data_IF_350206077439
#
_entry.id   IF_350206077439
#
_cell.length_a   1.000
_cell.length_b   1.000
_cell.length_c   1.000
_cell.angle_alpha   90.00
_cell.angle_beta   90.00
_cell.angle_gamma   90.00
#
_symmetry.space_group_name_H-M   'P 1'
#
loop_
_entity.id
_entity.type
_entity.pdbx_description
1 polymer ?
#
# COMPACT_ATOMS: atom_id res chain seq x y z
N UNK A 1 -55.12 58.85 -33.20
CA UNK A 1 -53.91 58.64 -33.04
C UNK A 1 -53.83 58.55 -31.34
N UNK A 2 -53.11 57.54 -30.98
CA UNK A 2 -53.46 57.12 -29.68
C UNK A 2 -51.90 56.80 -29.25
N UNK A 3 -51.41 57.27 -28.18
CA UNK A 3 -50.57 56.16 -27.40
C UNK A 3 -50.34 57.01 -26.02
N UNK A 4 -50.68 55.73 -25.48
CA UNK A 4 -50.67 55.65 -23.98
C UNK A 4 -48.97 54.99 -24.17
N UNK A 5 -48.03 55.26 -22.73
CA UNK A 5 -46.84 54.95 -22.38
C UNK A 5 -46.91 55.17 -20.88
N UNK A 6 -47.28 53.53 -21.04
CA UNK A 6 -46.88 53.21 -19.16
C UNK A 6 -45.51 53.05 -19.43
N UNK A 7 -44.77 53.65 -18.38
CA UNK A 7 -43.31 52.86 -17.95
C UNK A 7 -43.40 51.34 -17.12
N UNK A 8 -42.79 50.36 -17.43
CA UNK A 8 -42.67 48.87 -17.20
C UNK A 8 -41.28 49.06 -16.29
N UNK A 9 -41.23 48.70 -15.03
CA UNK A 9 -40.18 48.61 -14.09
C UNK A 9 -40.05 47.35 -14.26
N UNK A 10 -38.17 47.29 -14.86
CA UNK A 10 -37.85 45.66 -14.74
C UNK A 10 -37.30 45.88 -13.45
N UNK A 11 -37.42 44.76 -12.81
CA UNK A 11 -36.58 43.97 -11.77
C UNK A 11 -35.55 42.90 -12.20
N UNK A 12 -34.36 43.04 -12.14
CA UNK A 12 -33.39 42.57 -12.40
C UNK A 12 -33.00 41.22 -11.40
N UNK A 13 -33.57 40.14 -11.69
CA UNK A 13 -33.44 38.51 -10.98
C UNK A 13 -32.11 38.12 -11.01
N UNK A 14 -31.13 38.50 -10.90
CA UNK A 14 -29.73 37.67 -10.35
C UNK A 14 -29.84 36.08 -9.51
N UNK A 15 -30.28 35.23 -10.31
CA UNK A 15 -30.03 33.74 -9.90
C UNK A 15 -29.05 33.49 -10.50
N UNK A 16 -28.00 33.52 -8.59
CA UNK A 16 -26.80 32.73 -8.83
C UNK A 16 -27.30 31.52 -8.27
N UNK A 17 -26.91 30.22 -9.45
CA UNK A 17 -27.02 29.18 -9.01
C UNK A 17 -25.75 29.02 -8.14
N UNK A 18 -25.58 28.83 -6.98
CA UNK A 18 -24.67 28.02 -6.80
C UNK A 18 -24.49 26.53 -6.64
N UNK A 19 -24.24 26.48 -7.58
CA UNK A 19 -23.60 24.67 -7.91
C UNK A 19 -23.26 24.48 -6.65
N UNK A 20 -23.34 23.12 -6.14
CA UNK A 20 -22.99 22.56 -5.03
C UNK A 20 -21.95 21.86 -5.37
N UNK A 21 -20.57 22.15 -5.56
CA UNK A 21 -19.33 21.23 -5.82
C UNK A 21 -19.54 20.41 -4.56
N UNK A 22 -19.57 19.24 -4.74
CA UNK A 22 -19.28 18.12 -3.73
C UNK A 22 -17.46 18.18 -3.78
N UNK A 23 -16.98 18.23 -2.89
CA UNK A 23 -15.51 18.16 -2.64
C UNK A 23 -15.48 17.07 -2.50
N UNK A 24 -15.29 16.04 -3.34
CA UNK A 24 -14.32 14.78 -3.51
C UNK A 24 -13.13 15.52 -3.05
N UNK A 25 -12.99 14.76 -1.89
CA UNK A 25 -11.29 15.02 -1.37
C UNK A 25 -10.57 14.31 -2.30
N UNK A 26 -9.67 15.35 -2.24
CA UNK A 26 -8.55 14.84 -3.36
C UNK A 26 -7.45 13.94 -2.66
N UNK A 27 -7.12 13.21 -3.87
CA UNK A 27 -6.52 12.20 -3.82
C UNK A 27 -5.02 13.14 -3.31
N UNK A 28 -4.25 12.03 -1.95
CA UNK A 28 -2.98 12.16 -1.41
C UNK A 28 -1.99 11.88 -2.45
N UNK A 29 -0.67 13.15 -2.60
CA UNK A 29 0.39 12.97 -2.98
C UNK A 29 0.94 11.72 -2.90
N UNK A 30 1.33 11.04 -3.84
CA UNK A 30 2.83 10.18 -3.71
C UNK A 30 3.95 10.64 -3.11
N UNK A 31 4.25 12.29 -2.52
CA UNK A 31 4.80 12.61 -2.03
C UNK A 31 4.94 12.28 -0.84
N UNK A 32 3.30 12.12 -0.30
CA UNK A 32 3.50 12.07 1.29
C UNK A 32 3.43 10.60 1.52
N UNK A 33 4.33 9.46 2.11
CA UNK A 33 4.38 8.67 2.80
C UNK A 33 3.08 7.96 3.29
N UNK A 34 2.68 6.87 3.21
CA UNK A 34 1.46 5.81 3.47
C UNK A 34 2.46 5.41 5.45
N UNK A 35 1.15 6.18 6.67
CA UNK A 35 1.65 6.19 7.77
C UNK A 35 1.67 4.57 7.75
N UNK A 36 2.33 3.69 8.80
CA UNK A 36 2.70 2.63 8.89
C UNK A 36 1.38 1.90 9.68
N UNK A 37 0.98 2.92 10.66
CA UNK A 37 -0.69 2.60 11.22
C UNK A 37 -1.71 1.96 9.95
N UNK A 38 -1.77 2.22 8.77
CA UNK A 38 -2.61 1.98 7.66
C UNK A 38 -1.99 0.55 6.98
N UNK A 39 -0.64 -0.03 7.44
CA UNK A 39 -0.41 -1.09 6.59
C UNK A 39 -0.11 -2.46 7.58
N UNK A 40 -0.27 -3.36 7.02
CA UNK A 40 0.00 -4.78 7.65
C UNK A 40 1.37 -4.53 7.95
N UNK A 41 2.53 -4.30 8.56
CA UNK A 41 3.23 -4.48 8.73
C UNK A 41 4.08 -5.97 8.87
N UNK A 42 4.87 -6.40 8.16
CA UNK A 42 5.68 -7.88 8.19
C UNK A 42 4.53 -8.84 8.69
N UNK A 43 3.22 -8.88 7.88
CA UNK A 43 2.44 -9.87 7.22
C UNK A 43 2.78 -11.19 7.73
N UNK A 44 2.52 -12.26 8.86
CA UNK A 44 2.99 -13.62 8.88
C UNK A 44 4.33 -13.74 9.23
N UNK A 45 5.16 -12.88 9.19
CA UNK A 45 6.65 -12.79 9.38
C UNK A 45 6.92 -13.24 8.02
N UNK A 46 6.85 -12.96 6.61
CA UNK A 46 7.12 -13.18 5.34
C UNK A 46 8.03 -12.43 4.85
N UNK A 47 8.40 -10.55 5.96
CA UNK A 47 8.92 -9.98 5.56
C UNK A 47 8.15 -9.11 4.40
N UNK A 48 7.33 -9.13 4.19
CA UNK A 48 6.41 -8.43 3.51
C UNK A 48 5.48 -7.44 4.19
N UNK A 49 5.46 -6.09 3.78
CA UNK A 49 3.98 -5.63 3.82
C UNK A 49 2.94 -5.14 3.14
N UNK A 50 2.17 -5.23 3.42
CA UNK A 50 0.68 -5.29 2.65
C UNK A 50 -0.27 -3.89 3.29
N UNK A 51 -1.12 -3.03 2.11
CA UNK A 51 -1.65 -2.06 1.87
C UNK A 51 -2.92 -2.49 1.33
N UNK A 52 -4.10 -2.09 1.70
CA UNK A 52 -5.57 -2.29 0.78
C UNK A 52 -5.24 -0.93 0.49
N UNK A 53 -5.40 -0.85 -1.00
CA UNK A 53 -5.41 0.89 -2.00
C UNK A 53 -6.47 1.24 -2.41
N UNK A 54 -7.71 0.29 -2.41
CA UNK A 54 -8.84 0.74 -2.25
C UNK A 54 -9.74 -0.62 -3.16
N UNK A 55 -11.03 0.43 -3.90
CA UNK A 55 -12.01 -0.12 -4.38
C UNK A 55 -11.57 -0.48 -5.75
N UNK A 56 -12.40 -1.30 -6.60
CA UNK A 56 -11.90 -1.74 -7.84
C UNK A 56 -10.22 -1.91 -8.20
N UNK A 57 -10.12 -2.57 -9.33
CA UNK A 57 -8.74 -2.84 -9.95
C UNK A 57 -8.35 -1.30 -10.69
N UNK A 58 -7.05 -1.63 -10.95
CA UNK A 58 -6.36 -0.10 -11.42
C UNK A 58 -6.35 0.02 -12.46
N UNK A 59 -7.02 0.88 -13.02
CA UNK A 59 -7.64 1.73 -14.29
C UNK A 59 -8.98 0.75 -15.14
N UNK A 60 -10.08 -0.14 -14.34
CA UNK A 60 -10.68 -1.06 -14.85
C UNK A 60 -11.78 0.49 -15.39
N UNK A 61 -12.17 1.67 -14.43
CA UNK A 61 -13.10 2.53 -14.77
C UNK A 61 -12.23 3.47 -15.93
N UNK A 62 -10.81 3.38 -15.83
CA UNK A 62 -10.46 4.21 -17.08
C UNK A 62 -9.58 4.36 -15.98
N UNK A 63 -8.09 5.24 -16.59
CA UNK A 63 -6.80 5.90 -16.10
C UNK A 63 -7.10 6.83 -14.80
N UNK A 64 -6.20 6.52 -14.23
CA UNK A 64 -6.10 7.00 -12.76
C UNK A 64 -7.06 7.13 -11.51
N UNK A 65 -8.72 6.29 -11.98
CA UNK A 65 -9.41 5.83 -10.86
C UNK A 65 -9.00 5.74 -9.46
N UNK A 66 -8.03 3.94 -9.65
CA UNK A 66 -7.10 3.29 -8.87
C UNK A 66 -5.85 3.29 -9.81
N UNK A 67 -4.67 3.95 -9.35
CA UNK A 67 -3.48 4.39 -9.48
C UNK A 67 -2.98 2.82 -9.21
N UNK A 68 -1.99 2.24 -10.38
CA UNK A 68 -1.20 1.01 -10.39
C UNK A 68 -0.15 1.37 -9.19
N UNK A 69 0.07 0.31 -8.64
CA UNK A 69 1.47 0.15 -7.53
C UNK A 69 2.71 1.22 -8.04
N UNK A 70 2.52 1.57 -9.32
CA UNK A 70 3.84 1.89 -9.94
C UNK A 70 4.12 3.83 -9.40
N UNK A 71 2.65 3.95 -8.76
CA UNK A 71 2.54 5.16 -8.67
C UNK A 71 2.83 5.85 -7.50
N UNK A 72 3.53 4.94 -6.53
CA UNK A 72 4.31 4.78 -5.27
C UNK A 72 5.07 4.00 -5.21
N UNK A 73 5.83 3.74 -6.51
CA UNK A 73 7.09 2.59 -6.06
C UNK A 73 8.56 3.40 -5.50
N UNK A 74 8.75 4.93 -5.55
CA UNK A 74 9.64 5.17 -4.51
C UNK A 74 9.66 4.83 -3.20
N UNK A 75 8.11 4.58 -2.92
CA UNK A 75 7.95 3.83 -1.23
C UNK A 75 8.49 2.28 -1.54
N UNK A 76 8.46 1.75 -2.51
CA UNK A 76 8.49 0.35 -2.51
C UNK A 76 7.16 -0.38 -3.01
N UNK A 77 6.33 0.32 -2.89
CA UNK A 77 5.42 -0.55 -3.30
C UNK A 77 4.95 -1.00 -4.85
N UNK A 78 4.35 -2.62 -5.11
CA UNK A 78 4.55 -3.16 -5.98
C UNK A 78 3.05 -4.06 -6.25
N UNK A 79 3.36 -4.81 -7.72
CA UNK A 79 2.49 -6.13 -7.39
C UNK A 79 3.31 -7.08 -6.38
N UNK A 80 2.34 -8.03 -6.22
CA UNK A 80 2.97 -9.41 -5.59
C UNK A 80 3.34 -10.28 -6.82
N UNK A 81 4.73 -10.86 -6.67
CA UNK A 81 4.77 -12.23 -7.49
C UNK A 81 3.91 -13.05 -6.88
N UNK A 82 3.56 -14.29 -8.02
CA UNK A 82 2.43 -15.32 -7.75
C UNK A 82 2.83 -15.84 -6.10
N UNK A 83 4.00 -16.34 -5.97
CA UNK A 83 4.66 -17.20 -4.39
C UNK A 83 4.06 -15.93 -3.39
N UNK A 84 4.05 -14.50 -3.81
CA UNK A 84 3.86 -13.62 -2.48
C UNK A 84 1.86 -13.70 -2.59
N UNK A 85 1.63 -13.42 -3.12
CA UNK A 85 0.16 -13.27 -3.92
C UNK A 85 -0.35 -14.59 -2.88
N UNK A 86 0.08 -15.91 -3.22
CA UNK A 86 -0.31 -17.21 -2.59
C UNK A 86 -0.57 -16.60 -0.96
N UNK A 87 0.39 -16.38 -0.32
CA UNK A 87 0.56 -15.22 1.18
C UNK A 87 0.22 -14.09 1.40
N UNK A 88 -1.09 -13.30 0.47
CA UNK A 88 -1.31 -12.34 0.45
C UNK A 88 -2.50 -12.41 2.07
N UNK A 89 -2.56 -11.42 2.84
CA UNK A 89 -3.81 -10.88 3.44
C UNK A 89 -5.41 -11.55 2.65
N UNK A 90 -5.92 -11.75 4.27
CA UNK A 90 -7.90 -11.64 3.80
C UNK A 90 -8.03 -10.71 4.42
N UNK A 91 -9.91 -10.23 3.68
CA UNK A 91 -10.04 -9.03 4.41
C UNK A 91 -9.99 -8.35 5.66
N UNK A 92 -10.39 -9.78 6.51
CA UNK A 92 -10.07 -9.85 8.25
C UNK A 92 -8.84 -9.19 8.66
N UNK A 93 -7.59 -9.35 7.95
CA UNK A 93 -6.35 -9.12 8.53
C UNK A 93 -6.22 -7.88 8.32
N UNK A 94 -7.00 -7.19 7.95
CA UNK A 94 -6.90 -5.13 7.74
C UNK A 94 -7.72 -4.40 9.08
N UNK A 95 -8.63 -5.91 10.18
CA UNK A 95 -9.12 -5.07 11.27
C UNK A 95 -8.30 -4.77 12.26
N UNK A 96 -8.27 -2.99 12.65
CA UNK A 96 -7.25 -2.62 13.67
C UNK A 96 -7.31 -3.35 15.37
N UNK A 97 -6.28 -3.32 15.99
CA UNK A 97 -5.75 -4.04 16.82
C UNK A 97 -7.09 -3.85 17.97
N UNK A 98 -7.60 -4.66 18.32
CA UNK A 98 -8.55 -4.09 19.49
C UNK A 98 -10.87 -4.24 19.02
N UNK A 99 -10.22 -4.04 17.59
CA UNK A 99 -11.35 -3.71 17.11
C UNK A 99 -12.60 -5.61 16.46
N UNK A 100 -13.36 -5.46 16.55
CA UNK A 100 -14.22 -6.57 15.97
C UNK A 100 -14.05 -6.45 14.49
N UNK A 101 -13.82 -7.55 13.84
CA UNK A 101 -13.92 -6.85 12.08
C UNK A 101 -15.79 -6.29 11.61
N UNK A 102 -15.32 -5.29 10.72
CA UNK A 102 -17.10 -4.76 10.71
C UNK A 102 -17.82 -5.99 9.94
N UNK A 103 -19.15 -5.60 9.60
CA UNK A 103 -19.80 -6.25 8.55
C UNK A 103 -19.43 -5.96 7.34
N UNK A 104 -19.28 -7.01 6.42
CA UNK A 104 -18.81 -6.72 5.29
C UNK A 104 -19.89 -6.17 4.27
N UNK A 105 -19.69 -5.28 4.81
CA UNK A 105 -20.42 -3.91 3.84
C UNK A 105 -19.54 -3.47 2.63
N UNK A 106 -20.07 -3.42 1.47
CA UNK A 106 -19.55 -2.10 0.22
C UNK A 106 -20.11 -0.33 0.91
N UNK A 107 -18.66 -0.04 0.14
CA UNK A 107 -18.58 1.27 0.22
C UNK A 107 -18.29 1.75 1.83
N UNK A 108 -17.56 0.96 2.63
CA UNK A 108 -16.92 1.04 4.03
C UNK A 108 -15.64 2.31 4.50
N UNK A 109 -16.16 2.91 5.15
CA UNK A 109 -15.43 4.42 5.09
C UNK A 109 -14.57 4.51 6.33
N UNK A 110 -14.73 3.87 7.54
CA UNK A 110 -14.38 4.35 9.04
C UNK A 110 -12.71 3.45 8.92
N UNK A 111 -12.47 4.46 8.87
CA UNK A 111 -10.59 4.39 8.90
C UNK A 111 -10.33 3.87 10.67
N UNK A 112 -10.94 3.90 11.61
CA UNK A 112 -10.80 4.00 13.12
C UNK A 112 -10.76 2.44 13.58
N UNK A 113 -11.24 1.31 12.56
CA UNK A 113 -11.81 0.09 12.95
C UNK A 113 -11.29 -0.81 12.07
N UNK A 114 -10.36 0.06 10.84
CA UNK A 114 -10.09 -0.87 9.75
C UNK A 114 -8.97 -0.34 8.64
N UNK A 115 -8.02 -0.69 8.48
CA UNK A 115 -7.10 -0.12 7.83
C UNK A 115 -7.28 -0.04 6.19
N UNK A 116 -7.31 0.69 5.53
CA UNK A 116 -7.30 1.29 3.88
C UNK A 116 -6.89 2.41 3.68
N UNK A 117 -6.50 2.38 2.59
CA UNK A 117 -5.15 3.77 2.20
C UNK A 117 -5.99 4.44 0.54
N UNK A 118 -7.29 4.40 0.48
CA UNK A 118 -7.97 4.19 -1.10
C UNK A 118 -7.32 6.04 -1.65
N UNK A 119 -7.79 6.82 -0.54
CA UNK A 119 -7.19 7.84 -0.50
C UNK A 119 -5.49 8.13 -1.16
N UNK A 120 -4.71 7.35 -0.98
CA UNK A 120 -3.35 7.57 -1.61
C UNK A 120 -3.10 7.04 -2.68
N UNK A 121 -4.26 6.52 -3.00
CA UNK A 121 -4.75 5.99 -4.69
C UNK A 121 -5.33 6.41 -5.52
N UNK A 122 -6.07 7.00 -4.61
CA UNK A 122 -7.24 7.67 -5.56
C UNK A 122 -8.33 8.50 -4.90
N UNK A 123 -9.22 9.31 -5.50
CA UNK A 123 -10.44 10.10 -5.08
C UNK A 123 -11.18 9.30 -4.55
N UNK A 124 -10.99 7.78 -3.88
CA UNK A 124 -12.39 7.43 -3.21
C UNK A 124 -12.06 7.42 -1.64
N UNK A 125 -12.40 7.42 -1.23
CA UNK A 125 -12.69 7.75 0.44
C UNK A 125 -13.13 6.60 1.39
N UNK A 126 -13.58 5.31 0.55
CA UNK A 126 -14.30 4.01 1.10
C UNK A 126 -13.49 2.69 0.63
N UNK A 127 -13.53 1.64 1.36
CA UNK A 127 -13.35 0.29 0.33
C UNK A 127 -14.67 -0.59 0.08
N UNK A 128 -14.93 -1.65 -0.59
CA UNK A 128 -15.74 -2.55 -0.62
C UNK A 128 -15.64 -4.07 -0.45
N UNK A 129 -16.10 -3.82 1.41
CA UNK A 129 -15.84 -4.97 2.29
C UNK A 129 -16.22 -5.97 1.75
N UNK A 130 -17.76 -6.02 1.05
CA UNK A 130 -18.30 -7.23 1.04
C UNK A 130 -17.90 -8.15 -0.60
N UNK A 131 -16.78 -7.31 -1.48
CA UNK A 131 -15.76 -7.74 -2.64
C UNK A 131 -14.54 -8.35 -1.68
N UNK A 132 -14.00 -7.79 -0.90
CA UNK A 132 -13.04 -8.49 0.02
C UNK A 132 -13.57 -9.46 0.62
N UNK A 133 -14.54 -9.79 1.05
CA UNK A 133 -15.45 -10.77 1.96
C UNK A 133 -15.41 -12.25 0.85
N UNK A 134 -15.90 -11.61 -0.61
CA UNK A 134 -16.31 -12.81 -1.29
C UNK A 134 -15.00 -13.38 -1.89
N UNK A 135 -13.80 -12.71 -1.33
CA UNK A 135 -12.47 -12.92 -1.74
C UNK A 135 -11.83 -12.25 -2.83
N UNK A 136 -12.50 -11.43 -3.72
CA UNK A 136 -12.37 -10.85 -4.95
C UNK A 136 -10.96 -9.64 -4.76
N UNK A 137 -10.16 -10.00 -4.70
CA UNK A 137 -8.90 -9.10 -4.36
C UNK A 137 -7.97 -9.20 -5.62
N UNK A 138 -7.15 -8.22 -5.85
CA UNK A 138 -6.10 -8.04 -7.15
C UNK A 138 -5.25 -6.50 -6.59
N UNK A 139 -4.10 -7.30 -7.76
CA UNK A 139 -2.89 -6.08 -7.66
C UNK A 139 -3.10 -5.60 -8.83
N UNK A 140 -3.94 -5.78 -9.72
CA UNK A 140 -3.71 -5.25 -11.45
C UNK A 140 -2.97 -6.24 -12.15
N UNK A 141 -2.60 -7.13 -11.63
CA UNK A 141 -2.00 -8.74 -12.41
C UNK A 141 -1.92 -10.06 -11.84
N UNK A 142 -2.44 -10.46 -10.44
CA UNK A 142 -2.71 -11.34 -10.12
C UNK A 142 -4.64 -10.95 -9.77
N UNK A 143 -5.41 -11.93 -9.81
CA UNK A 143 -6.90 -11.53 -9.69
C UNK A 143 -7.57 -11.39 -10.35
N UNK A 144 -8.94 -10.54 -10.12
CA UNK A 144 -9.92 -9.98 -11.15
C UNK A 144 -9.18 -8.79 -11.68
N UNK A 145 -9.40 -8.69 -12.29
CA UNK A 145 -9.53 -6.80 -12.96
C UNK A 145 -10.31 -6.05 -13.80
N UNK A 146 -11.58 -6.74 -13.30
CA UNK A 146 -12.89 -6.34 -14.00
C UNK A 146 -14.11 -6.76 -12.77
N UNK A 147 -14.90 -5.81 -12.58
CA UNK A 147 -16.07 -6.01 -12.12
C UNK A 147 -15.81 -6.23 -10.34
N UNK A 148 -15.16 -4.59 -10.31
CA UNK A 148 -14.84 -4.17 -9.02
C UNK A 148 -14.28 -4.92 -7.71
N UNK A 149 -13.48 -5.15 -7.81
CA UNK A 149 -12.24 -6.37 -7.17
C UNK A 149 -11.64 -4.94 -6.47
N UNK A 150 -11.20 -5.67 -5.26
CA UNK A 150 -10.38 -4.85 -4.45
C UNK A 150 -8.87 -5.45 -4.51
N UNK A 151 -8.57 -3.88 -4.44
CA UNK A 151 -6.84 -3.62 -5.03
C UNK A 151 -6.34 -3.75 -3.46
N UNK A 152 -5.16 -4.65 -3.83
CA UNK A 152 -4.41 -4.77 -2.58
C UNK A 152 -2.84 -4.65 -3.47
N UNK A 153 -1.49 -3.43 -2.49
CA UNK A 153 -0.04 -4.11 -2.82
C UNK A 153 0.56 -4.44 -1.92
N UNK A 154 1.69 -4.91 -2.53
CA UNK A 154 3.27 -5.28 -1.33
C UNK A 154 4.03 -4.31 -1.77
N UNK A 155 4.90 -4.71 -0.27
CA UNK A 155 6.34 -4.29 -0.49
C UNK A 155 7.17 -4.92 0.44
N UNK A 156 8.53 -4.58 -0.07
CA UNK A 156 9.66 -5.42 1.54
C UNK A 156 9.70 -4.71 3.06
N UNK A 157 9.36 -5.34 3.68
CA UNK A 157 9.32 -4.78 5.03
C UNK A 157 10.52 -4.38 5.65
N UNK A 158 10.62 -2.83 5.88
CA UNK A 158 11.92 -2.31 6.33
C UNK A 158 12.46 -2.94 7.65
N UNK A 159 12.28 -3.43 8.42
CA UNK A 159 13.03 -3.78 9.55
C UNK A 159 13.59 -5.52 9.34
N UNK A 160 13.37 -5.95 7.83
CA UNK A 160 14.16 -7.57 7.31
C UNK A 160 15.22 -7.21 6.66
N UNK A 161 16.14 -6.74 7.54
CA UNK A 161 17.84 -6.70 7.13
C UNK A 161 18.13 -7.96 7.21
N UNK A 162 18.27 -8.67 6.27
CA UNK A 162 18.90 -10.05 6.32
C UNK A 162 20.25 -9.97 6.90
N UNK A 163 20.82 -9.82 8.46
CA UNK A 163 21.63 -9.82 9.15
C UNK A 163 21.96 -11.94 8.90
N UNK A 164 23.68 -11.68 8.23
CA UNK A 164 24.05 -13.26 8.43
C UNK A 164 24.00 -13.79 9.60
N UNK A 165 23.44 -14.85 9.84
CA UNK A 165 23.25 -14.95 11.40
C UNK A 165 24.46 -15.46 12.00
N UNK A 166 24.35 -15.27 13.18
CA UNK A 166 25.60 -15.16 13.94
C UNK A 166 26.79 -16.60 13.79
N UNK A 167 26.06 -17.27 13.50
CA UNK A 167 26.42 -18.58 12.65
C UNK A 167 27.59 -18.54 11.88
N UNK A 168 27.08 -17.95 11.20
CA UNK A 168 28.03 -17.94 9.47
C UNK A 168 28.76 -16.26 10.05
N UNK A 169 29.17 -15.79 10.34
CA UNK A 169 30.16 -14.85 11.61
C UNK A 169 31.05 -16.02 12.13
N UNK A 170 30.45 -16.94 12.87
CA UNK A 170 31.13 -17.50 13.72
C UNK A 170 32.30 -18.72 12.72
N UNK A 171 31.44 -19.05 11.91
CA UNK A 171 32.20 -19.93 11.06
C UNK A 171 33.19 -19.25 10.26
N UNK A 172 33.17 -18.23 8.95
CA UNK A 172 33.84 -17.65 8.87
C UNK A 172 35.60 -17.56 10.20
N UNK A 173 35.28 -16.55 11.26
CA UNK A 173 35.98 -16.45 12.30
C UNK A 173 36.80 -17.56 12.35
N UNK A 174 36.12 -18.48 12.99
CA UNK A 174 36.94 -20.12 12.91
C UNK A 174 37.25 -20.52 12.18
N UNK A 175 36.90 -20.45 10.74
CA UNK A 175 38.00 -20.85 9.57
C UNK A 175 39.07 -19.94 9.48
N UNK A 176 38.87 -18.60 9.30
CA UNK A 176 40.10 -18.07 9.50
C UNK A 176 40.83 -18.10 10.72
N UNK A 177 40.38 -18.10 11.60
CA UNK A 177 41.15 -18.28 12.59
C UNK A 177 41.71 -20.09 13.05
N UNK A 178 41.84 -21.33 12.27
CA UNK A 178 42.03 -22.25 11.83
C UNK A 178 43.10 -21.80 10.65
N UNK A 179 42.62 -20.97 9.56
CA UNK A 179 43.47 -20.84 8.52
C UNK A 179 45.13 -20.46 9.03
N UNK A 180 44.72 -19.06 9.96
CA UNK A 180 45.88 -18.48 10.26
C UNK A 180 46.81 -19.14 11.64
N UNK A 181 46.38 -20.06 12.52
CA UNK A 181 46.76 -21.07 13.41
C UNK A 181 47.72 -21.67 12.39
N UNK A 182 47.28 -22.71 11.48
CA UNK A 182 48.38 -23.53 10.69
C UNK A 182 48.91 -23.11 9.76
N UNK A 183 49.08 -21.43 9.40
CA UNK A 183 50.25 -21.34 9.25
C UNK A 183 51.41 -20.42 9.91
N UNK A 184 51.03 -20.48 10.89
CA UNK A 184 51.89 -19.86 11.93
C UNK A 184 52.59 -21.35 13.16
N UNK A 185 52.14 -22.43 12.63
CA UNK A 185 52.49 -23.44 13.18
C UNK A 185 53.93 -23.87 11.97
N UNK A 186 53.93 -23.38 10.89
CA UNK A 186 54.91 -23.71 9.33
C UNK A 186 56.18 -22.90 10.01
N UNK A 187 56.46 -21.93 10.74
CA UNK A 187 56.88 -20.98 10.32
C UNK A 187 58.53 -21.54 11.93
N UNK A 188 58.72 -22.20 12.24
CA UNK A 188 60.01 -22.71 12.93
C UNK A 188 60.99 -22.50 11.93
N UNK A 189 61.61 -21.38 11.60
CA UNK A 189 62.81 -20.82 10.99
C UNK A 189 63.54 -21.36 11.64
N UNK A 190 64.55 -22.24 11.18
CA UNK A 190 65.48 -22.85 12.22
C UNK A 190 66.87 -21.61 11.83
N UNK A 191 67.27 -21.01 12.73
CA UNK A 191 68.14 -19.76 12.84
C UNK A 191 69.55 -20.90 13.04
N UNK A 192 70.39 -20.73 11.96
CA UNK A 192 71.77 -21.18 11.92
C UNK A 192 73.12 -19.88 12.31
N UNK A 193 73.11 -19.57 13.55
CA UNK A 193 74.61 -18.86 13.47
C UNK A 193 75.64 -19.03 13.16
N UNK A 194 76.29 -18.25 12.57
CA UNK A 194 78.07 -18.50 11.87
C UNK A 194 78.71 -17.37 12.68
#
# INVERSE_FOLDING_TARGET
MTRKRGFIAAILASAALAGAATSADAKISASIVIPDSEVIINFNNTGLDWVYAGPIAPNEFGPGNIEPASYRAAEGWRTATVSEWALRPEWTDFVRPGFAAPSPSCGFTDHSSYRFTSEYWSDYAHVDLCDAAAGRFTDGVNGPVAGVPETIYVRTSAGVIAVPEPATWAMMLGGFGLLGSAARRRRRAVVTYA
#
